data_IF_538685297529
#
_entry.id   IF_538685297529
#
_cell.length_a   1.000
_cell.length_b   1.000
_cell.length_c   1.000
_cell.angle_alpha   90.00
_cell.angle_beta   90.00
_cell.angle_gamma   90.00
#
_symmetry.space_group_name_H-M   'P 1'
#
loop_
_entity.id
_entity.type
_entity.pdbx_description
1 polymer ?
#
# COMPACT_ATOMS: atom_id res chain seq x y z
N UNK A 1 6.81 3.97 12.87
CA UNK A 1 8.13 4.34 13.66
C UNK A 1 8.54 6.19 13.70
N UNK A 2 8.99 6.39 12.50
CA UNK A 2 9.44 7.91 12.57
C UNK A 2 8.42 9.08 12.73
N UNK A 3 7.04 9.08 12.31
CA UNK A 3 6.59 9.83 12.57
C UNK A 3 6.16 9.96 13.93
N UNK A 4 6.06 8.87 15.03
CA UNK A 4 6.25 9.13 16.24
C UNK A 4 7.81 9.52 17.33
N UNK A 5 8.88 9.40 16.46
CA UNK A 5 10.12 10.15 16.82
C UNK A 5 10.13 11.43 16.53
N UNK A 6 9.46 12.01 15.26
CA UNK A 6 9.70 13.36 15.18
C UNK A 6 8.55 13.69 15.80
N UNK A 7 7.35 13.50 16.70
CA UNK A 7 6.46 13.97 17.37
C UNK A 7 7.12 14.07 18.67
N UNK A 8 7.67 13.13 19.49
CA UNK A 8 8.06 12.90 20.48
C UNK A 8 9.34 14.06 20.30
N UNK A 9 10.27 14.65 19.74
CA UNK A 9 10.96 15.27 19.26
C UNK A 9 10.65 16.20 19.89
N UNK A 10 9.38 17.20 18.92
CA UNK A 10 8.70 18.48 18.89
C UNK A 10 8.07 18.54 20.11
N UNK A 11 7.57 17.78 21.32
CA UNK A 11 7.22 17.67 22.51
C UNK A 11 8.29 17.80 22.98
N UNK A 12 9.31 17.24 23.36
CA UNK A 12 10.72 17.53 23.92
C UNK A 12 11.09 19.56 23.71
N UNK A 13 11.00 19.35 22.43
CA UNK A 13 11.56 20.90 21.96
C UNK A 13 10.28 22.13 22.81
N UNK A 14 9.44 21.67 23.03
CA UNK A 14 7.86 22.68 23.59
C UNK A 14 8.38 22.48 24.71
N UNK A 15 8.93 21.81 25.49
CA UNK A 15 8.80 21.32 27.28
C UNK A 15 10.24 22.54 27.47
N UNK A 16 11.55 22.41 26.54
CA UNK A 16 12.45 23.04 26.66
C UNK A 16 11.87 24.95 26.26
N UNK A 17 11.60 24.98 25.51
CA UNK A 17 10.84 26.54 25.25
C UNK A 17 9.97 27.00 26.38
N UNK A 18 9.14 25.89 26.66
CA UNK A 18 8.22 26.05 28.25
C UNK A 18 9.50 26.22 29.44
N UNK A 19 9.90 25.43 29.24
CA UNK A 19 11.10 26.08 30.43
C UNK A 19 11.84 27.22 30.48
N UNK A 20 12.17 27.67 29.42
CA UNK A 20 13.14 29.00 29.15
C UNK A 20 12.04 30.32 29.05
N UNK A 21 10.60 29.98 29.14
CA UNK A 21 9.57 31.40 29.04
C UNK A 21 9.30 31.15 30.86
N UNK A 22 9.26 30.14 31.11
CA UNK A 22 8.58 30.00 32.90
C UNK A 22 9.56 29.61 34.03
N UNK A 23 10.92 29.43 33.79
CA UNK A 23 11.73 29.00 34.50
C UNK A 23 13.05 28.93 34.20
N UNK A 24 13.38 30.27 33.43
CA UNK A 24 14.75 30.55 32.91
C UNK A 24 15.90 30.12 33.69
N UNK A 25 16.04 30.26 35.35
CA UNK A 25 17.19 29.71 36.10
C UNK A 25 17.32 28.44 36.54
N UNK A 26 16.08 28.01 36.28
CA UNK A 26 16.25 26.02 36.29
C UNK A 26 17.35 25.22 35.87
N UNK A 27 17.66 24.58 36.91
CA UNK A 27 18.79 23.50 36.74
C UNK A 27 19.06 22.86 35.02
N UNK A 28 17.78 22.74 34.55
CA UNK A 28 17.80 22.21 32.69
C UNK A 28 18.14 23.27 32.11
N UNK A 29 18.09 24.76 32.22
CA UNK A 29 18.02 25.70 31.46
C UNK A 29 19.06 26.30 31.73
N UNK A 30 19.91 26.44 32.78
CA UNK A 30 21.29 27.37 33.37
C UNK A 30 22.40 26.06 32.93
N UNK A 31 21.91 24.43 32.59
CA UNK A 31 23.03 23.63 31.70
C UNK A 31 23.41 24.42 30.51
N UNK A 32 22.85 24.72 29.82
CA UNK A 32 22.79 25.27 28.16
C UNK A 32 24.08 27.29 28.95
N UNK A 33 24.74 27.43 27.88
CA UNK A 33 26.35 28.28 27.97
C UNK A 33 26.16 28.24 26.72
N UNK A 34 25.53 29.69 26.48
CA UNK A 34 26.04 30.64 25.19
C UNK A 34 24.98 30.27 24.07
N UNK A 35 24.86 30.08 23.17
CA UNK A 35 24.30 29.48 22.12
C UNK A 35 23.85 28.22 21.76
N UNK A 36 24.35 27.52 22.92
CA UNK A 36 24.35 26.25 22.72
C UNK A 36 22.60 25.79 23.32
N UNK A 37 21.81 26.23 23.80
CA UNK A 37 20.26 26.03 23.48
C UNK A 37 19.61 26.60 22.27
N UNK A 38 20.26 27.53 21.74
CA UNK A 38 20.19 28.20 20.03
C UNK A 38 19.92 26.40 19.25
N UNK A 39 21.38 26.29 19.30
CA UNK A 39 21.86 25.26 18.28
C UNK A 39 21.28 23.77 18.34
N UNK A 40 20.59 23.62 20.22
CA UNK A 40 20.14 22.34 20.12
C UNK A 40 18.09 22.67 20.40
N UNK A 41 18.23 23.63 19.60
CA UNK A 41 16.78 23.60 19.60
C UNK A 41 16.71 23.79 17.63
N UNK A 42 17.46 23.94 17.04
CA UNK A 42 17.77 24.09 15.77
C UNK A 42 17.75 22.34 15.24
N UNK A 43 18.81 21.99 15.86
CA UNK A 43 19.36 20.63 15.44
C UNK A 43 17.95 19.84 15.93
N UNK A 44 17.47 19.76 16.98
CA UNK A 44 15.50 19.45 17.25
C UNK A 44 15.08 19.27 16.35
N UNK A 45 14.93 20.29 16.08
CA UNK A 45 13.85 20.89 14.84
C UNK A 45 13.97 20.08 13.42
N UNK A 46 15.40 20.15 13.08
CA UNK A 46 16.59 19.60 11.69
C UNK A 46 15.31 18.41 11.83
N UNK A 47 16.03 17.13 13.05
CA UNK A 47 15.74 15.99 13.13
C UNK A 47 14.51 15.66 12.81
N UNK A 48 13.23 16.48 13.84
CA UNK A 48 12.08 15.98 13.70
C UNK A 48 11.17 16.64 12.40
N UNK A 49 11.79 17.23 12.18
CA UNK A 49 11.42 17.76 10.20
C UNK A 49 11.44 16.39 9.44
N UNK A 50 12.58 16.14 9.12
CA UNK A 50 13.09 15.09 8.39
C UNK A 50 12.56 13.86 8.96
N UNK A 51 12.53 13.28 10.09
CA UNK A 51 11.66 12.44 10.88
C UNK A 51 10.36 12.16 10.11
N UNK A 52 9.35 13.51 10.50
CA UNK A 52 8.39 13.56 10.01
C UNK A 52 7.92 13.38 8.36
N UNK A 53 8.77 14.36 7.91
CA UNK A 53 8.93 14.45 6.55
C UNK A 53 9.05 12.84 5.90
N UNK A 54 10.28 12.18 6.48
CA UNK A 54 10.17 10.50 5.79
C UNK A 54 9.03 10.03 6.49
N UNK A 55 9.02 9.90 7.55
CA UNK A 55 7.63 9.27 8.22
C UNK A 55 6.09 9.65 7.57
N UNK A 56 5.79 10.49 7.25
CA UNK A 56 4.77 10.39 6.25
C UNK A 56 4.84 10.53 4.41
N UNK A 57 6.12 10.43 4.46
CA UNK A 57 6.23 10.45 2.48
C UNK A 57 6.22 8.69 2.68
N UNK A 58 7.09 7.57 3.92
CA UNK A 58 7.08 6.54 3.69
C UNK A 58 5.14 5.97 3.72
N UNK A 59 4.30 6.44 5.21
CA UNK A 59 3.12 6.36 5.18
C UNK A 59 1.96 6.19 3.73
N UNK A 60 2.79 7.23 3.19
CA UNK A 60 2.21 7.30 1.71
C UNK A 60 2.41 6.70 0.48
N UNK A 61 3.40 6.18 0.47
CA UNK A 61 4.63 5.71 -0.43
C UNK A 61 4.94 3.62 -0.45
N UNK A 62 4.32 3.64 1.00
CA UNK A 62 4.44 1.77 1.43
C UNK A 62 3.56 1.85 1.01
N UNK A 63 3.64 0.85 -0.30
CA UNK A 63 2.42 -0.70 -0.11
C UNK A 63 3.13 -1.56 -0.52
N UNK A 64 3.05 -2.63 0.32
CA UNK A 64 3.56 -4.07 0.50
C UNK A 64 3.35 -4.64 -0.64
N UNK A 65 4.48 -5.49 -1.34
CA UNK A 65 4.39 -5.82 -2.36
C UNK A 65 3.84 -7.01 -2.36
N UNK A 66 3.75 -8.00 -1.32
CA UNK A 66 2.77 -8.89 -1.28
C UNK A 66 2.33 -8.50 0.41
N UNK A 67 0.87 -9.77 0.78
CA UNK A 67 -0.14 -9.71 1.65
C UNK A 67 -0.51 -11.30 1.82
N UNK A 68 -0.02 -11.88 2.81
CA UNK A 68 -0.91 -13.31 2.82
C UNK A 68 -1.96 -13.36 3.88
N UNK A 69 -3.14 -13.75 2.71
CA UNK A 69 -4.48 -14.13 3.57
C UNK A 69 -4.75 -15.36 3.75
N UNK A 70 -5.55 -15.98 4.60
CA UNK A 70 -6.75 -16.76 4.55
C UNK A 70 -7.72 -17.09 4.68
N UNK A 71 -8.33 -17.34 3.27
CA UNK A 71 -9.62 -17.50 2.48
C UNK A 71 -10.12 -18.93 2.53
N UNK A 72 -11.17 -19.09 3.18
CA UNK A 72 -12.21 -20.94 3.20
C UNK A 72 -10.37 -21.90 3.36
N UNK A 73 -9.86 -20.98 4.82
CA UNK A 73 -9.33 -22.01 5.45
C UNK A 73 -7.91 -22.74 4.57
N UNK A 74 -7.28 -21.76 3.50
CA UNK A 74 -6.50 -22.03 2.70
C UNK A 74 -5.57 -20.72 2.70
N UNK A 75 -4.48 -20.92 2.77
CA UNK A 75 -3.42 -19.61 2.84
C UNK A 75 -2.90 -19.01 1.17
N UNK A 76 -2.87 -17.67 1.26
CA UNK A 76 -3.03 -17.18 0.21
C UNK A 76 -1.86 -16.02 0.03
N UNK A 77 -1.40 -16.06 -1.04
CA UNK A 77 -0.62 -14.65 -0.89
C UNK A 77 -0.96 -13.52 -2.64
N UNK A 78 -1.55 -12.71 -1.60
CA UNK A 78 -1.96 -11.42 -2.70
C UNK A 78 -1.13 -10.62 -3.06
N UNK A 79 -0.51 -10.43 -4.35
CA UNK A 79 0.65 -9.69 -4.96
C UNK A 79 -0.43 -8.45 -5.85
N UNK A 80 0.54 -7.83 -6.16
CA UNK A 80 0.41 -6.49 -7.05
C UNK A 80 0.39 -5.17 -5.94
N UNK A 81 -0.48 -4.49 -6.16
CA UNK A 81 -0.68 -2.78 -5.38
C UNK A 81 -1.46 -3.14 -3.94
N UNK A 82 -1.50 -3.84 -3.26
CA UNK A 82 -1.48 -4.07 -1.71
C UNK A 82 -2.35 -3.01 -0.54
N UNK A 83 -3.26 -2.62 -0.77
CA UNK A 83 -3.65 -1.26 -0.23
C UNK A 83 -4.55 -0.45 -1.52
N UNK A 84 -4.46 -0.65 -2.41
CA UNK A 84 -5.51 -0.50 -4.15
C UNK A 84 -5.95 -1.79 -4.48
N UNK A 85 -5.46 -2.46 -5.27
CA UNK A 85 -5.75 -3.57 -5.96
C UNK A 85 -4.58 -4.16 -5.95
N UNK A 86 -5.01 -6.16 -5.70
CA UNK A 86 -4.04 -6.83 -5.55
C UNK A 86 -4.32 -8.22 -6.56
N UNK A 87 -3.92 -9.14 -6.72
CA UNK A 87 -4.23 -10.02 -6.82
C UNK A 87 -3.80 -11.73 -6.51
N UNK A 88 -4.13 -12.77 -6.56
CA UNK A 88 -3.63 -14.08 -6.50
C UNK A 88 -4.47 -15.04 -7.04
N UNK A 89 -4.05 -16.53 -7.58
CA UNK A 89 -4.42 -17.62 -8.39
C UNK A 89 -4.15 -18.85 -7.09
N UNK A 90 -4.91 -19.81 -6.85
CA UNK A 90 -5.28 -20.80 -6.71
C UNK A 90 -3.48 -21.78 -7.41
N UNK A 91 -3.43 -21.72 -8.41
CA UNK A 91 -1.92 -22.45 -9.07
C UNK A 91 -1.08 -21.12 -9.76
N UNK A 92 0.15 -21.55 -10.01
CA UNK A 92 1.11 -20.78 -10.21
C UNK A 92 0.69 -20.62 -12.06
N UNK A 93 0.23 -19.20 -12.18
CA UNK A 93 0.56 -18.59 -13.48
C UNK A 93 1.50 -19.08 -14.24
N UNK A 94 1.23 -19.68 -15.34
CA UNK A 94 1.81 -20.33 -16.47
C UNK A 94 1.36 -20.13 -17.80
N UNK A 95 2.18 -20.21 -18.57
CA UNK A 95 1.51 -19.75 -20.42
C UNK A 95 0.84 -20.77 -20.75
N UNK A 96 -0.21 -20.28 -21.59
CA UNK A 96 -1.05 -21.40 -22.25
C UNK A 96 -1.86 -22.35 -21.26
N UNK A 97 -1.71 -22.18 -19.78
CA UNK A 97 -2.45 -22.64 -18.94
C UNK A 97 -3.53 -22.02 -18.79
N UNK A 98 -4.95 -22.68 -18.22
CA UNK A 98 -6.19 -22.06 -17.88
C UNK A 98 -6.02 -21.63 -16.38
N UNK A 99 -6.14 -20.52 -15.94
CA UNK A 99 -6.22 -20.25 -14.63
C UNK A 99 -7.12 -19.36 -14.19
N UNK A 100 -7.28 -19.74 -12.68
CA UNK A 100 -8.63 -18.91 -11.92
C UNK A 100 -7.78 -18.24 -11.71
N UNK A 101 -7.91 -16.66 -11.26
CA UNK A 101 -7.61 -15.32 -10.74
C UNK A 101 -8.46 -14.89 -10.21
N UNK A 102 -7.85 -14.39 -8.85
CA UNK A 102 -9.01 -13.20 -7.72
C UNK A 102 -8.40 -12.05 -7.77
N UNK A 103 -8.89 -11.35 -7.93
CA UNK A 103 -8.76 -9.78 -7.22
C UNK A 103 -9.12 -9.41 -5.64
N UNK A 104 -8.10 -8.66 -4.97
CA UNK A 104 -8.60 -8.25 -3.87
C UNK A 104 -8.54 -6.72 -3.70
N UNK A 105 -9.34 -5.93 -3.58
CA UNK A 105 -9.67 -4.82 -3.61
C UNK A 105 -9.98 -4.05 -2.01
N UNK A 106 -9.30 -3.41 -1.73
CA UNK A 106 -9.48 -2.24 -0.52
C UNK A 106 -10.39 -0.71 -0.81
N UNK A 107 -10.48 -0.31 -1.97
CA UNK A 107 -11.67 0.54 -2.28
C UNK A 107 -12.86 -0.51 -2.88
N UNK A 108 -14.38 0.44 -2.99
CA UNK A 108 -15.09 -0.32 -3.70
C UNK A 108 -15.10 -0.28 -4.92
N UNK A 109 -15.27 -1.01 -5.81
CA UNK A 109 -14.67 -1.01 -7.49
C UNK A 109 -15.92 -1.00 -7.83
N UNK A 110 -17.14 -2.53 -7.51
CA UNK A 110 -18.65 -2.28 -7.93
C UNK A 110 -18.05 -3.19 -9.54
N UNK A 111 -17.47 -3.87 -9.61
CA UNK A 111 -17.39 -4.38 -11.09
C UNK A 111 -18.52 -5.37 -11.40
N UNK A 112 -19.44 -5.25 -12.25
CA UNK A 112 -20.15 -5.61 -12.85
C UNK A 112 -20.18 -6.84 -14.03
N UNK A 113 -19.80 -5.64 -14.75
CA UNK A 113 -19.42 -6.83 -15.90
C UNK A 113 -18.30 -6.19 -16.91
N UNK A 114 -16.78 -6.21 -15.93
CA UNK A 114 -15.34 -5.47 -16.26
C UNK A 114 -14.84 -6.05 -17.58
N UNK A 115 -14.52 -5.22 -18.24
CA UNK A 115 -13.53 -5.50 -19.55
C UNK A 115 -12.20 -5.26 -19.37
N UNK A 116 -11.44 -6.64 -19.47
CA UNK A 116 -9.81 -6.80 -18.98
C UNK A 116 -9.42 -6.60 -20.31
N UNK A 117 -8.26 -5.57 -20.11
CA UNK A 117 -7.25 -5.42 -21.34
C UNK A 117 -5.85 -5.88 -21.12
N UNK A 118 -5.30 -7.29 -21.46
CA UNK A 118 -4.26 -7.56 -21.22
C UNK A 118 -3.12 -7.54 -22.04
N UNK A 119 -2.39 -6.72 -21.64
CA UNK A 119 -1.45 -6.01 -22.18
C UNK A 119 0.44 -7.04 -22.14
N UNK A 120 0.37 -7.60 -23.28
CA UNK A 120 1.59 -8.99 -23.38
C UNK A 120 3.06 -8.04 -23.48
N UNK A 121 4.14 -8.52 -22.94
CA UNK A 121 5.48 -8.27 -22.80
C UNK A 121 5.89 -7.53 -24.50
N UNK A 122 5.22 -8.47 -25.57
CA UNK A 122 5.18 -8.09 -27.12
C UNK A 122 4.70 -7.05 -27.87
N UNK A 123 3.75 -6.07 -26.82
CA UNK A 123 3.02 -4.89 -26.61
C UNK A 123 1.77 -5.84 -27.44
N UNK A 124 1.20 -6.53 -27.40
CA UNK A 124 0.04 -7.22 -28.08
C UNK A 124 -0.85 -6.46 -26.98
N UNK A 125 -2.08 -6.86 -27.63
CA UNK A 125 -3.21 -6.20 -26.84
C UNK A 125 -4.17 -7.34 -26.44
N UNK A 126 -4.82 -7.72 -25.89
CA UNK A 126 -6.32 -8.78 -25.47
C UNK A 126 -7.02 -8.32 -25.26
N UNK A 127 -8.77 -8.20 -25.24
CA UNK A 127 -9.80 -8.05 -24.69
C UNK A 127 -10.32 -9.30 -23.97
N UNK A 128 -10.41 -9.56 -22.80
CA UNK A 128 -10.79 -10.32 -21.94
C UNK A 128 -12.29 -10.12 -21.19
N UNK A 129 -13.56 -10.75 -21.65
CA UNK A 129 -14.69 -10.37 -20.53
C UNK A 129 -14.87 -11.54 -19.63
N UNK A 130 -14.57 -11.43 -18.27
CA UNK A 130 -14.35 -12.44 -17.31
C UNK A 130 -15.95 -12.19 -16.99
N UNK A 131 -16.39 -13.48 -16.99
CA UNK A 131 -17.54 -13.50 -15.35
C UNK A 131 -17.01 -14.12 -14.14
N UNK A 132 -17.08 -12.97 -13.54
CA UNK A 132 -17.05 -12.39 -12.17
C UNK A 132 -17.55 -12.98 -11.28
N UNK A 133 -17.19 -13.29 -10.06
CA UNK A 133 -18.13 -13.57 -8.74
C UNK A 133 -17.55 -12.96 -7.78
N UNK A 134 -18.39 -12.31 -6.93
CA UNK A 134 -18.36 -11.36 -5.82
C UNK A 134 -17.82 -12.67 -4.47
N UNK A 135 -16.71 -13.02 -3.93
CA UNK A 135 -16.92 -13.17 -2.51
C UNK A 135 -16.71 -12.49 -1.24
N UNK A 136 -17.57 -13.34 -0.29
CA UNK A 136 -17.62 -13.14 0.68
C UNK A 136 -16.23 -12.41 1.63
N UNK A 137 -16.62 -11.19 1.71
CA UNK A 137 -15.04 -11.02 2.66
C UNK A 137 -14.71 -10.45 4.08
N UNK A 138 -15.91 -10.95 4.47
CA UNK A 138 -16.05 -10.61 6.49
C UNK A 138 -15.01 -10.53 7.03
N UNK A 139 -14.21 -11.77 6.83
CA UNK A 139 -13.27 -12.43 8.00
C UNK A 139 -11.82 -11.09 7.61
N UNK A 140 -11.37 -10.93 5.93
CA UNK A 140 -10.59 -10.38 5.19
C UNK A 140 -10.48 -8.79 5.40
N UNK A 141 -11.84 -7.94 5.51
CA UNK A 141 -11.99 -7.18 5.48
C UNK A 141 -11.92 -6.50 7.09
N UNK A 142 -11.83 -6.80 7.98
CA UNK A 142 -12.06 -7.01 9.49
C UNK A 142 -10.15 -6.96 9.79
N UNK A 143 -9.20 -7.72 9.12
CA UNK A 143 -7.67 -8.30 9.39
C UNK A 143 -7.11 -7.45 8.34
N UNK A 144 -7.36 -7.09 7.56
CA UNK A 144 -6.81 -6.91 6.45
C UNK A 144 -7.20 -5.80 5.54
N UNK A 145 -8.49 -5.05 5.49
CA UNK A 145 -8.99 -3.62 5.00
C UNK A 145 -9.53 -4.42 3.83
N UNK A 146 -9.56 -5.69 3.19
CA UNK A 146 -9.96 -5.64 2.05
C UNK A 146 -11.56 -5.34 1.70
N UNK A 147 -12.12 -4.50 1.22
CA UNK A 147 -13.54 -4.20 1.25
C UNK A 147 -13.88 -5.00 -0.13
N UNK A 148 -13.71 -5.63 -0.83
CA UNK A 148 -14.67 -6.49 -2.06
C UNK A 148 -13.03 -7.47 -2.59
N UNK A 149 -13.72 -8.63 -2.78
CA UNK A 149 -13.11 -9.56 -3.45
C UNK A 149 -13.63 -10.53 -4.67
N UNK A 150 -13.24 -10.74 -5.72
CA UNK A 150 -13.69 -11.00 -6.98
C UNK A 150 -12.74 -12.56 -7.32
N UNK A 151 -13.71 -13.25 -7.65
CA UNK A 151 -13.59 -14.34 -8.54
C UNK A 151 -13.46 -14.13 -10.01
N UNK A 152 -12.47 -14.25 -11.23
CA UNK A 152 -12.53 -14.10 -12.17
C UNK A 152 -12.47 -15.51 -13.01
N UNK A 153 -13.68 -15.79 -14.26
CA UNK A 153 -13.89 -16.54 -15.02
C UNK A 153 -12.04 -17.30 -14.98
N UNK A 154 -11.48 -18.70 -15.77
CA UNK A 154 -10.57 -19.19 -15.83
C UNK A 154 -10.14 -18.47 -17.07
N UNK A 155 -8.64 -17.85 -17.16
CA UNK A 155 -7.85 -17.25 -18.51
C UNK A 155 -6.87 -18.35 -19.12
N UNK A 156 -6.68 -18.23 -20.03
CA UNK A 156 -5.49 -18.75 -20.44
C UNK A 156 -4.13 -17.94 -20.94
N UNK A 157 -3.24 -17.30 -20.59
CA UNK A 157 -2.12 -16.31 -20.82
C UNK A 157 -1.60 -17.04 -21.99
N UNK A 158 -1.55 -16.22 -22.94
CA UNK A 158 -1.04 -16.33 -24.62
C UNK A 158 0.87 -16.08 -24.21
N UNK A 159 1.29 -15.19 -23.48
CA UNK A 159 2.68 -15.12 -23.61
C UNK A 159 3.17 -14.83 -22.10
N UNK A 160 4.36 -15.37 -21.59
CA UNK A 160 5.48 -15.60 -20.41
C UNK A 160 5.23 -14.11 -19.61
N UNK A 161 5.93 -13.65 -18.98
CA UNK A 161 6.55 -12.14 -18.16
C UNK A 161 5.81 -11.61 -17.65
N UNK A 162 6.16 -10.38 -17.89
CA UNK A 162 5.09 -9.10 -16.84
C UNK A 162 4.17 -8.48 -17.81
N UNK A 163 3.10 -9.57 -17.72
CA UNK A 163 1.89 -8.55 -18.22
C UNK A 163 0.76 -7.48 -17.52
N UNK A 164 0.54 -6.71 -18.16
CA UNK A 164 -0.05 -5.94 -17.42
C UNK A 164 -2.01 -5.93 -17.70
N UNK A 165 -2.41 -5.77 -16.89
CA UNK A 165 -4.39 -6.19 -16.79
C UNK A 165 -4.52 -4.72 -16.54
N UNK A 166 -5.13 -3.96 -17.64
CA UNK A 166 -6.07 -2.86 -17.45
C UNK A 166 -7.57 -3.13 -17.22
N UNK A 167 -8.36 -3.05 -16.13
CA UNK A 167 -9.57 -2.92 -15.44
C UNK A 167 -10.80 -2.03 -16.17
N UNK A 168 -11.38 -2.14 -17.20
CA UNK A 168 -12.37 -1.61 -17.36
C UNK A 168 -13.80 -1.58 -17.24
N UNK A 169 -14.64 -0.69 -16.92
CA UNK A 169 -15.64 -0.83 -16.13
C UNK A 169 -16.72 0.52 -17.02
N UNK A 170 -17.84 0.13 -17.57
CA UNK A 170 -18.82 0.76 -18.03
C UNK A 170 -17.60 1.98 -19.37
N UNK A 171 -16.67 1.83 -19.84
CA UNK A 171 -15.48 2.74 -20.41
C UNK A 171 -14.68 3.44 -19.57
N UNK A 172 -14.81 3.55 -18.46
CA UNK A 172 -13.45 4.01 -17.38
C UNK A 172 -12.71 2.79 -17.19
N UNK A 173 -11.49 3.42 -17.32
CA UNK A 173 -10.52 2.59 -16.11
C UNK A 173 -10.36 2.70 -15.17
N UNK A 174 -10.72 1.78 -14.74
CA UNK A 174 -10.38 1.90 -13.04
C UNK A 174 -9.54 1.75 -12.20
N UNK A 175 -8.21 0.67 -12.72
CA UNK A 175 -7.30 0.12 -12.15
C UNK A 175 -6.62 -0.42 -13.02
N UNK A 176 -5.36 -0.75 -12.80
CA UNK A 176 -4.47 -1.43 -13.57
C UNK A 176 -3.43 -2.25 -12.44
N UNK A 177 -3.30 -3.59 -12.80
CA UNK A 177 -2.52 -4.36 -12.23
C UNK A 177 -1.49 -5.07 -12.80
N UNK A 178 0.53 -5.49 -12.81
CA UNK A 178 0.56 -5.92 -13.49
C UNK A 178 1.22 -7.43 -12.80
N UNK A 179 1.18 -8.39 -13.18
CA UNK A 179 1.42 -9.77 -13.15
C UNK A 179 2.44 -10.21 -13.75
N UNK A 180 2.91 -11.55 -13.05
CA UNK A 180 3.98 -12.25 -13.59
C UNK A 180 3.50 -13.69 -13.82
N UNK A 181 3.48 -14.27 -15.25
CA UNK A 181 3.23 -14.87 -15.87
C UNK A 181 4.66 -15.95 -15.83
N UNK A 182 4.73 -17.34 -15.74
CA UNK A 182 6.00 -18.51 -16.21
C UNK A 182 5.44 -18.27 -17.25
#
# INVERSE_FOLDING_TARGET
>A
MYIFIGLSLLLILLIFLFAKKFAPNSFMMTSFKGNSFKTFSISILIIATLSLSYGMYHAATYQPKHLDITLQNQNFTVFGNVGELGYFSEELLKKDKEVKLHFASWEPMQLNTPEIIVNYPSGKQETWKPNITLLPTNKLKEKHGIKELYQLSSYSFKESGNITLIITENNTTNKKVSIQVK
#
